data_IF_111961171243
#
_entry.id   IF_111961171243
#
_cell.length_a   1.000
_cell.length_b   1.000
_cell.length_c   1.000
_cell.angle_alpha   90.00
_cell.angle_beta   90.00
_cell.angle_gamma   90.00
#
_symmetry.space_group_name_H-M   'P 1'
#
loop_
_entity.id
_entity.type
_entity.pdbx_description
1 polymer ?
#
# COMPACT_ATOMS: atom_id res chain seq x y z
N UNK A 1 -19.81 33.80 54.07
CA UNK A 1 -20.80 33.07 52.74
C UNK A 1 -20.92 34.52 51.84
N UNK A 2 -19.93 34.60 50.57
CA UNK A 2 -20.07 35.10 49.51
C UNK A 2 -19.94 34.43 48.21
N UNK A 3 -20.90 34.63 47.53
CA UNK A 3 -20.94 33.82 46.57
C UNK A 3 -20.51 34.48 45.48
N UNK A 4 -20.04 33.44 44.69
CA UNK A 4 -18.98 33.86 43.36
C UNK A 4 -20.09 33.97 42.27
N UNK A 5 -19.83 35.35 41.52
CA UNK A 5 -20.80 35.81 40.45
C UNK A 5 -20.95 35.01 39.58
N UNK A 6 -22.51 34.74 39.11
CA UNK A 6 -23.21 33.94 38.19
C UNK A 6 -22.59 34.68 37.19
N UNK A 7 -21.58 35.05 36.90
CA UNK A 7 -21.01 35.83 35.39
C UNK A 7 -19.94 35.06 34.93
N UNK A 8 -19.17 34.06 36.12
CA UNK A 8 -17.77 33.48 35.67
C UNK A 8 -18.33 32.33 35.48
N UNK A 9 -19.85 31.93 35.97
CA UNK A 9 -20.24 30.25 35.20
C UNK A 9 -20.48 30.20 33.97
N UNK A 10 -21.46 31.53 33.54
CA UNK A 10 -21.66 31.60 32.10
C UNK A 10 -20.62 32.04 31.05
N UNK A 11 -19.58 32.84 31.32
CA UNK A 11 -18.16 32.80 30.77
C UNK A 11 -17.51 31.54 30.18
N UNK A 12 -17.38 30.83 31.65
CA UNK A 12 -17.22 29.17 31.39
C UNK A 12 -18.02 28.40 30.51
N UNK A 13 -19.19 28.46 29.94
CA UNK A 13 -19.61 28.06 29.24
C UNK A 13 -20.04 28.26 27.96
N UNK A 14 -19.70 29.54 27.74
CA UNK A 14 -19.36 30.44 25.98
C UNK A 14 -18.55 29.75 25.68
N UNK A 15 -17.27 29.24 26.39
CA UNK A 15 -16.10 28.86 25.59
C UNK A 15 -16.87 27.38 25.04
N UNK A 16 -17.61 27.42 24.03
CA UNK A 16 -18.17 26.46 23.08
C UNK A 16 -17.34 25.02 23.15
N UNK A 17 -17.77 24.25 23.62
CA UNK A 17 -16.87 22.87 23.95
C UNK A 17 -17.09 21.95 22.29
N UNK A 18 -17.84 22.56 21.25
CA UNK A 18 -17.29 21.86 19.96
C UNK A 18 -16.61 23.07 19.38
N UNK A 19 -16.38 24.18 19.54
CA UNK A 19 -15.13 25.34 18.54
C UNK A 19 -14.11 24.73 19.31
N UNK A 20 -13.95 24.66 20.77
CA UNK A 20 -12.50 24.11 21.16
C UNK A 20 -12.29 23.06 20.68
N UNK A 21 -13.51 21.32 20.98
CA UNK A 21 -13.52 20.51 20.05
C UNK A 21 -12.72 20.58 18.65
N UNK A 22 -13.38 21.56 18.20
CA UNK A 22 -13.59 21.88 16.28
C UNK A 22 -11.86 21.84 16.30
N UNK A 23 -11.28 23.01 17.20
CA UNK A 23 -9.64 23.78 16.62
C UNK A 23 -9.26 22.69 17.31
N UNK A 24 -8.83 22.07 18.65
CA UNK A 24 -8.24 20.55 19.01
C UNK A 24 -7.91 19.85 17.83
N UNK A 25 -9.13 19.39 17.30
CA UNK A 25 -9.04 18.48 16.10
C UNK A 25 -8.44 18.88 14.84
N UNK A 26 -8.50 20.08 14.49
CA UNK A 26 -7.83 20.89 13.32
C UNK A 26 -6.52 20.50 14.05
N UNK A 27 -6.01 20.99 15.01
CA UNK A 27 -4.55 21.05 15.71
C UNK A 27 -3.90 19.56 15.44
N UNK A 28 -4.44 18.33 15.91
CA UNK A 28 -4.44 17.08 16.01
C UNK A 28 -4.09 16.78 14.77
N UNK A 29 -4.75 17.17 13.81
CA UNK A 29 -4.44 16.83 12.28
C UNK A 29 -3.61 17.39 11.37
N UNK A 30 -3.02 18.75 11.97
CA UNK A 30 -2.30 19.42 11.64
C UNK A 30 -0.59 18.75 11.76
N UNK A 31 -0.56 18.65 13.00
CA UNK A 31 0.41 17.91 13.94
C UNK A 31 1.02 16.58 12.66
N UNK A 32 -0.16 16.30 13.30
CA UNK A 32 -0.16 14.47 12.06
C UNK A 32 0.53 14.62 10.76
N UNK A 33 0.17 15.38 9.94
CA UNK A 33 0.57 15.79 8.97
C UNK A 33 1.90 16.93 8.97
N UNK A 34 2.52 17.51 9.46
CA UNK A 34 3.76 18.22 9.69
C UNK A 34 4.94 17.01 10.51
N UNK A 35 4.22 15.87 11.29
CA UNK A 35 5.49 15.38 11.45
C UNK A 35 5.43 14.02 10.31
N UNK A 36 4.94 13.98 9.30
CA UNK A 36 5.46 12.98 7.88
C UNK A 36 6.75 13.15 7.34
N UNK A 37 7.32 12.31 8.02
CA UNK A 37 8.27 11.93 6.88
C UNK A 37 8.31 11.91 5.36
N UNK A 38 9.23 12.35 4.59
CA UNK A 38 9.31 12.21 3.05
C UNK A 38 8.54 11.10 2.50
N UNK A 39 7.81 10.96 1.78
CA UNK A 39 7.23 9.81 1.47
C UNK A 39 5.86 9.25 2.43
N UNK A 40 5.25 9.93 3.03
CA UNK A 40 4.03 9.79 3.74
C UNK A 40 2.92 10.30 3.31
N UNK A 41 1.40 9.78 2.40
CA UNK A 41 0.24 10.78 2.39
C UNK A 41 0.03 11.04 3.45
N UNK A 42 -0.91 12.23 3.11
CA UNK A 42 -1.29 12.92 3.45
C UNK A 42 -3.22 12.05 3.90
N UNK A 43 -3.70 12.45 5.23
CA UNK A 43 -5.25 11.55 5.57
C UNK A 43 -6.09 12.29 4.17
N UNK A 44 -6.25 13.25 4.10
CA UNK A 44 -6.80 13.55 2.52
C UNK A 44 -6.69 12.22 1.96
N UNK A 45 -5.23 12.77 1.04
CA UNK A 45 -4.48 11.75 0.08
C UNK A 45 -4.69 10.75 0.11
N UNK A 46 -4.61 10.20 0.73
CA UNK A 46 -5.38 8.48 1.68
C UNK A 46 -6.73 7.99 1.03
N UNK A 47 -7.78 9.14 1.74
CA UNK A 47 -8.82 8.70 1.57
C UNK A 47 -9.08 9.06 0.02
N UNK A 48 -9.00 10.06 -0.89
CA UNK A 48 -8.76 10.45 -1.66
C UNK A 48 -8.43 8.93 -3.07
N UNK A 49 -7.15 8.78 -2.54
CA UNK A 49 -6.85 7.35 -3.10
C UNK A 49 -8.09 5.89 -3.09
N UNK A 50 -8.24 5.52 -1.98
CA UNK A 50 -9.12 4.60 -1.44
C UNK A 50 -10.76 5.01 -2.14
N UNK A 51 -10.99 6.47 -2.64
CA UNK A 51 -12.73 6.03 -3.12
C UNK A 51 -12.06 6.41 -4.55
N UNK A 52 -10.51 6.27 -5.17
CA UNK A 52 -10.25 6.14 -6.64
C UNK A 52 -10.35 5.19 -6.89
N UNK A 53 -10.62 3.57 -6.01
CA UNK A 53 -10.09 2.70 -6.49
C UNK A 53 -11.51 2.17 -7.53
N UNK A 54 -11.59 1.63 -8.71
CA UNK A 54 -12.55 0.56 -9.26
C UNK A 54 -12.14 -0.33 -8.23
N UNK A 55 -13.68 -0.97 -8.33
CA UNK A 55 -14.55 -1.96 -7.68
C UNK A 55 -14.46 -2.76 -8.72
N UNK A 56 -14.49 -4.16 -8.79
CA UNK A 56 -14.69 -4.78 -10.25
C UNK A 56 -15.61 -6.00 -9.61
N UNK A 57 -16.64 -5.96 -10.82
CA UNK A 57 -17.56 -7.31 -10.51
C UNK A 57 -16.90 -9.09 -10.57
N UNK A 58 -17.87 -9.89 -10.47
CA UNK A 58 -17.85 -10.96 -11.05
C UNK A 58 -17.31 -11.15 -12.47
N UNK A 59 -17.98 -10.89 -13.42
CA UNK A 59 -17.93 -10.59 -14.49
C UNK A 59 -16.61 -10.09 -15.35
N UNK A 60 -16.13 -8.63 -14.20
CA UNK A 60 -14.92 -8.57 -14.94
C UNK A 60 -13.61 -9.15 -14.52
N UNK A 61 -13.84 -9.99 -13.43
CA UNK A 61 -12.59 -10.34 -12.71
C UNK A 61 -12.37 -11.94 -14.01
N UNK A 62 -13.50 -12.08 -14.42
CA UNK A 62 -13.65 -13.67 -15.27
C UNK A 62 -13.27 -12.99 -16.79
N UNK A 63 -13.50 -11.73 -17.10
CA UNK A 63 -13.24 -10.94 -18.76
C UNK A 63 -11.42 -10.77 -18.29
N UNK A 64 -11.13 -10.82 -17.19
CA UNK A 64 -9.45 -10.10 -17.44
C UNK A 64 -8.99 -11.84 -16.86
N UNK A 65 -9.58 -12.93 -16.60
CA UNK A 65 -9.03 -14.09 -16.41
C UNK A 65 -8.43 -14.15 -15.65
N UNK A 66 -8.82 -13.58 -14.52
CA UNK A 66 -8.31 -13.91 -13.05
C UNK A 66 -9.30 -14.59 -12.22
N UNK A 67 -10.30 -15.40 -12.92
CA UNK A 67 -11.07 -16.56 -12.03
C UNK A 67 -10.42 -17.04 -10.88
N UNK A 68 -9.06 -17.84 -10.97
CA UNK A 68 -8.16 -18.38 -10.39
C UNK A 68 -7.45 -17.50 -9.35
N UNK A 69 -6.92 -16.54 -9.61
CA UNK A 69 -6.45 -15.65 -8.69
C UNK A 69 -6.55 -15.40 -7.35
N UNK A 70 -6.08 -15.11 -6.57
CA UNK A 70 -5.82 -14.86 -5.04
C UNK A 70 -5.54 -13.17 -4.42
N UNK A 71 -5.85 -12.69 -3.78
CA UNK A 71 -5.26 -11.81 -3.18
C UNK A 71 -3.85 -11.70 -2.89
N UNK A 72 -3.05 -11.02 -3.30
CA UNK A 72 -1.59 -11.30 -2.97
C UNK A 72 -0.87 -10.81 -1.59
N UNK A 73 -2.02 -10.22 -0.69
CA UNK A 73 -2.34 -9.72 0.51
C UNK A 73 -2.63 -10.58 1.63
N UNK A 74 -4.14 -11.13 1.57
CA UNK A 74 -4.46 -11.93 2.46
C UNK A 74 -4.59 -13.95 1.99
N UNK A 75 -4.23 -13.72 0.76
CA UNK A 75 -4.11 -14.96 -0.09
C UNK A 75 -5.49 -15.57 -0.33
N UNK A 76 -6.76 -14.95 -0.08
CA UNK A 76 -8.00 -15.22 -0.24
C UNK A 76 -8.04 -15.52 -1.67
N UNK A 77 -8.86 -16.19 -2.51
CA UNK A 77 -9.37 -15.84 -3.87
C UNK A 77 -10.09 -15.14 -3.92
N UNK A 78 -10.43 -14.48 -5.26
CA UNK A 78 -11.31 -13.04 -5.33
C UNK A 78 -12.48 -13.35 -5.84
N UNK A 79 -12.63 -14.74 -6.59
CA UNK A 79 -14.40 -15.06 -6.40
C UNK A 79 -14.75 -15.17 -4.92
N UNK A 80 -14.46 -15.74 -3.96
CA UNK A 80 -14.16 -15.79 -2.80
C UNK A 80 -15.30 -14.56 -2.04
N UNK A 81 -14.02 -13.69 -1.90
CA UNK A 81 -14.20 -12.34 -1.62
C UNK A 81 -15.37 -11.47 -2.37
N UNK A 82 -15.78 -11.27 -3.38
CA UNK A 82 -17.07 -11.40 -4.86
C UNK A 82 -18.20 -12.25 -3.34
N UNK A 83 -18.23 -13.48 -3.72
CA UNK A 83 -19.47 -13.78 -2.30
C UNK A 83 -19.25 -13.36 -1.63
N UNK A 84 -18.49 -13.18 -0.66
CA UNK A 84 -18.64 -12.86 0.67
C UNK A 84 -19.08 -11.16 0.95
N UNK A 85 -18.93 -10.48 -0.07
CA UNK A 85 -19.35 -9.10 -0.73
C UNK A 85 -21.12 -9.53 -0.51
N UNK A 86 -21.22 -9.98 -1.46
CA UNK A 86 -22.84 -10.63 -2.11
C UNK A 86 -23.73 -11.51 -0.59
N UNK A 87 -22.40 -12.64 0.17
CA UNK A 87 -23.67 -12.98 1.18
C UNK A 87 -23.83 -11.65 2.33
N UNK A 88 -23.20 -10.85 2.33
CA UNK A 88 -22.82 -9.84 3.50
C UNK A 88 -24.12 -8.83 3.27
N UNK A 89 -24.15 -8.22 1.73
CA UNK A 89 -25.11 -7.42 1.02
C UNK A 89 -26.90 -8.16 1.53
N UNK A 90 -26.63 -9.43 1.01
CA UNK A 90 -28.10 -10.28 1.15
C UNK A 90 -28.18 -10.37 2.46
N UNK A 91 -27.96 -10.35 3.34
CA UNK A 91 -28.28 -10.81 4.69
C UNK A 91 -28.00 -9.60 5.65
N UNK A 92 -28.01 -8.62 5.07
CA UNK A 92 -27.49 -6.91 5.88
C UNK A 92 -26.73 -7.95 7.26
N UNK A 93 -26.01 -8.41 7.11
CA UNK A 93 -25.10 -8.62 7.76
C UNK A 93 -24.19 -7.21 9.04
N UNK A 94 -24.47 -6.90 10.25
CA UNK A 94 -23.91 -6.08 10.90
C UNK A 94 -22.17 -6.42 11.17
N UNK A 95 -21.60 -7.51 11.34
CA UNK A 95 -20.19 -8.16 11.44
C UNK A 95 -19.21 -7.45 10.62
N UNK A 96 -19.61 -6.66 9.09
CA UNK A 96 -18.34 -6.37 8.32
C UNK A 96 -19.47 -5.20 7.77
N UNK A 97 -18.53 -3.74 7.22
CA UNK A 97 -18.74 -2.56 7.04
C UNK A 97 -18.32 -3.43 4.88
N UNK A 98 -19.55 -3.19 4.56
CA UNK A 98 -20.05 -3.16 3.35
C UNK A 98 -18.82 -2.55 2.49
N UNK A 99 -18.52 -1.57 2.83
CA UNK A 99 -17.44 -0.26 2.14
C UNK A 99 -16.34 -0.91 2.13
N UNK A 100 -15.67 -2.26 3.10
CA UNK A 100 -14.43 -3.00 2.61
C UNK A 100 -14.72 -4.10 2.38
N UNK A 101 -15.44 -4.62 1.87
CA UNK A 101 -15.98 -6.07 1.16
C UNK A 101 -15.14 -5.95 -0.10
N UNK A 102 -15.09 -6.65 -1.47
CA UNK A 102 -15.30 -6.96 -2.60
C UNK A 102 -13.50 -6.69 -2.75
N UNK A 103 -13.49 -7.00 -4.35
CA UNK A 103 -12.57 -7.15 -4.95
C UNK A 103 -12.26 -5.03 -5.69
N UNK A 104 -10.91 -4.87 -5.88
CA UNK A 104 -10.63 -3.96 -6.73
C UNK A 104 -9.46 -3.92 -7.38
N UNK A 105 -9.24 -2.95 -8.54
CA UNK A 105 -8.09 -2.81 -9.35
C UNK A 105 -7.69 -1.19 -9.79
N UNK A 106 -6.46 -1.50 -9.53
CA UNK A 106 -5.30 -0.09 -9.83
C UNK A 106 -5.27 0.26 -11.31
N UNK A 107 -6.30 0.95 -11.68
CA UNK A 107 -6.81 0.91 -12.89
C UNK A 107 -6.11 2.58 -13.53
N UNK A 108 -5.76 2.85 -13.01
CA UNK A 108 -5.32 4.70 -13.11
C UNK A 108 -4.30 4.42 -14.09
N UNK A 109 -4.27 5.68 -14.89
CA UNK A 109 -3.07 5.46 -15.96
C UNK A 109 -1.70 5.26 -15.61
N UNK A 110 -1.58 5.63 -14.05
CA UNK A 110 0.15 5.85 -13.58
C UNK A 110 -0.15 4.57 -12.88
N UNK A 111 -1.01 3.88 -12.37
CA UNK A 111 -1.52 2.42 -11.40
C UNK A 111 -0.71 1.04 -12.37
N UNK A 112 -0.87 -0.18 -11.76
CA UNK A 112 0.09 -0.99 -12.38
C UNK A 112 -1.24 -1.97 -12.85
N UNK A 113 -2.49 -2.09 -12.51
CA UNK A 113 -3.64 -2.59 -13.04
C UNK A 113 -3.69 -4.23 -12.00
N UNK A 114 -3.05 -4.34 -10.66
CA UNK A 114 -2.97 -5.44 -10.03
C UNK A 114 -4.02 -5.32 -9.32
N UNK A 115 -4.49 -6.50 -8.78
CA UNK A 115 -6.03 -6.74 -8.28
C UNK A 115 -5.79 -7.13 -6.85
N UNK A 116 -6.58 -6.58 -5.78
CA UNK A 116 -6.56 -6.43 -4.24
C UNK A 116 -7.96 -6.75 -3.92
N UNK A 117 -7.97 -7.35 -2.81
CA UNK A 117 -9.48 -7.65 -2.04
C UNK A 117 -9.30 -5.76 -1.52
N UNK A 118 -10.61 -5.03 -1.30
CA UNK A 118 -10.50 -3.82 -0.66
C UNK A 118 -10.12 -3.72 0.47
N UNK A 119 -10.77 -4.14 1.29
CA UNK A 119 -9.87 -4.39 3.14
C UNK A 119 -8.43 -4.28 3.19
N UNK A 120 -7.56 -4.97 2.59
CA UNK A 120 -6.39 -5.43 2.88
C UNK A 120 -5.33 -3.85 1.93
N UNK A 121 -5.75 -3.49 0.88
CA UNK A 121 -5.23 -2.91 -0.09
C UNK A 121 -5.44 -0.82 0.40
N UNK A 122 -7.05 -0.94 1.24
CA UNK A 122 -7.49 0.31 2.03
C UNK A 122 -6.62 0.12 3.10
N UNK A 123 -5.82 -0.46 3.92
CA UNK A 123 -5.55 -0.96 5.40
C UNK A 123 -3.92 -0.44 4.80
N UNK A 124 -3.30 -1.10 3.77
CA UNK A 124 -2.22 -0.52 3.20
C UNK A 124 -1.92 1.21 2.89
N UNK A 125 -3.11 1.32 2.50
CA UNK A 125 -2.59 3.03 2.00
C UNK A 125 -3.03 3.72 3.26
N UNK A 126 -4.37 3.32 4.30
CA UNK A 126 -4.31 4.14 5.71
C UNK A 126 -3.12 4.06 6.38
N UNK A 127 -2.25 2.99 6.15
CA UNK A 127 -0.84 3.01 7.31
C UNK A 127 -0.05 3.97 6.90
N UNK A 128 0.05 4.44 5.77
CA UNK A 128 0.91 5.13 5.02
C UNK A 128 2.02 5.19 4.13
N UNK A 129 1.71 3.86 3.57
CA UNK A 129 2.23 3.20 2.29
C UNK A 129 1.40 3.70 0.80
N UNK A 130 2.35 4.83 0.36
CA UNK A 130 2.10 5.49 -1.03
C UNK A 130 2.25 4.40 -2.14
N UNK A 131 2.69 3.31 -2.25
CA UNK A 131 3.33 2.30 -3.15
C UNK A 131 2.40 1.17 -3.54
N UNK A 132 2.17 0.58 -4.28
CA UNK A 132 1.69 -0.80 -4.78
C UNK A 132 2.46 -2.11 -4.13
N UNK A 133 1.83 -3.15 -3.47
CA UNK A 133 2.40 -4.12 -2.41
C UNK A 133 3.37 -5.29 -3.39
N UNK A 134 2.86 -5.60 -4.82
CA UNK A 134 3.14 -6.46 -5.58
C UNK A 134 4.53 -5.27 -6.46
N UNK A 135 4.43 -4.14 -7.26
CA UNK A 135 4.88 -3.94 -7.54
C UNK A 135 5.88 -2.79 -7.28
N UNK A 136 5.47 -2.39 -6.31
CA UNK A 136 6.37 -0.56 -5.44
C UNK A 136 5.83 0.49 -6.74
N UNK A 137 4.83 0.38 -7.42
CA UNK A 137 4.53 1.76 -8.29
C UNK A 137 3.20 2.48 -7.31
N UNK A 138 4.24 3.93 -7.98
CA UNK A 138 2.98 4.78 -6.68
C UNK A 138 1.96 4.81 -7.11
N UNK A 139 0.54 4.97 -5.52
CA UNK A 139 -0.51 5.08 -6.29
C UNK A 139 -0.94 6.15 -6.26
N UNK A 140 -0.17 7.08 -5.69
CA UNK A 140 -0.63 8.49 -6.18
C UNK A 140 0.06 9.31 -7.55
N UNK A 141 -0.73 10.07 -8.32
CA UNK A 141 -0.22 11.06 -8.94
C UNK A 141 0.71 11.83 -8.70
N UNK A 142 2.04 11.66 -9.03
CA UNK A 142 3.14 12.69 -8.83
C UNK A 142 2.43 13.58 -9.80
N UNK A 143 2.16 15.00 -9.02
CA UNK A 143 2.20 15.75 -10.52
C UNK A 143 3.71 16.53 -10.01
N UNK A 144 4.04 16.14 -11.36
CA UNK A 144 5.58 16.83 -11.94
C UNK A 144 5.37 18.09 -11.49
N UNK A 145 5.63 18.77 -10.27
CA UNK A 145 5.99 19.86 -10.15
C UNK A 145 7.67 20.17 -10.26
N UNK A 146 8.41 20.30 -11.15
CA UNK A 146 9.21 20.93 -11.08
C UNK A 146 10.74 20.09 -10.60
N UNK A 147 10.97 18.86 -11.39
CA UNK A 147 12.66 18.39 -11.66
C UNK A 147 12.86 17.75 -12.35
N UNK A 148 12.41 18.14 -13.95
CA UNK A 148 13.80 18.02 -14.95
C UNK A 148 14.90 18.37 -14.39
N UNK A 149 15.61 17.43 -13.33
CA UNK A 149 17.14 17.77 -13.76
C UNK A 149 17.68 16.76 -15.03
N UNK A 150 17.73 17.75 -15.65
CA UNK A 150 18.29 17.23 -17.37
C UNK A 150 19.68 16.47 -16.74
N UNK A 151 20.09 15.45 -16.76
CA UNK A 151 21.46 14.91 -16.25
C UNK A 151 21.33 14.29 -17.82
N UNK A 152 22.11 15.43 -18.68
CA UNK A 152 22.57 15.08 -19.72
C UNK A 152 23.90 13.26 -19.69
N UNK A 153 23.17 13.04 -19.95
CA UNK A 153 24.08 11.50 -20.53
C UNK A 153 24.46 11.97 -21.92
N UNK A 154 25.38 12.53 -22.11
CA UNK A 154 26.81 12.23 -22.59
C UNK A 154 27.34 10.95 -22.78
N UNK A 155 27.18 10.19 -23.54
CA UNK A 155 27.82 9.51 -24.28
C UNK A 155 29.54 9.47 -24.61
N UNK A 156 30.28 8.18 -23.66
CA UNK A 156 31.26 8.06 -24.19
C UNK A 156 31.82 6.60 -23.97
N UNK A 157 31.52 5.51 -25.09
CA UNK A 157 32.22 4.48 -24.74
C UNK A 157 33.91 4.49 -25.27
N UNK A 158 34.33 4.47 -23.89
CA UNK A 158 35.80 3.97 -24.21
C UNK A 158 36.10 3.01 -23.54
N UNK A 159 36.36 1.66 -24.86
CA UNK A 159 37.30 0.53 -24.35
C UNK A 159 38.37 1.18 -23.25
N UNK A 160 38.73 0.92 -22.24
CA UNK A 160 40.26 1.07 -21.40
C UNK A 160 40.87 -0.59 -21.10
N UNK A 161 41.55 -0.79 -22.12
CA UNK A 161 42.14 -2.11 -21.64
C UNK A 161 43.90 -0.97 -21.25
N UNK A 162 43.89 -1.77 -20.17
CA UNK A 162 45.32 -1.53 -19.46
C UNK A 162 45.94 -0.23 -18.92
N UNK A 163 45.30 -0.33 -17.72
CA UNK A 163 46.58 0.72 -16.66
C UNK A 163 46.34 0.63 -15.27
N UNK A 164 47.84 -0.48 -15.24
CA UNK A 164 48.39 -0.54 -14.30
C UNK A 164 48.24 0.36 -12.92
N UNK A 165 47.95 1.60 -12.93
CA UNK A 165 47.89 2.82 -11.70
C UNK A 165 46.90 3.27 -11.12
N UNK A 166 46.15 2.53 -11.46
CA UNK A 166 44.23 2.71 -10.78
C UNK A 166 44.46 2.19 -9.10
N UNK A 167 45.27 1.47 -8.89
CA UNK A 167 44.96 0.84 -7.79
C UNK A 167 45.40 1.40 -6.58
N UNK A 168 46.27 2.36 -6.48
CA UNK A 168 46.60 3.49 -5.67
C UNK A 168 45.39 4.42 -5.44
N UNK A 169 44.74 4.90 -5.85
CA UNK A 169 43.36 5.56 -5.62
C UNK A 169 42.41 5.43 -4.88
N UNK A 170 42.28 3.86 -5.34
CA UNK A 170 41.05 2.64 -4.57
C UNK A 170 41.47 2.44 -2.98
N UNK A 171 42.97 2.28 -2.34
CA UNK A 171 43.15 2.54 -0.97
C UNK A 171 42.84 3.71 -0.30
N UNK A 172 43.04 4.89 -0.60
CA UNK A 172 42.83 5.72 -0.08
C UNK A 172 41.53 5.85 0.14
N UNK A 173 40.30 5.98 -0.75
CA UNK A 173 39.18 5.78 -0.22
C UNK A 173 38.30 4.76 0.94
N UNK A 174 39.07 3.78 0.75
CA UNK A 174 38.77 2.97 2.09
C UNK A 174 38.98 3.30 3.04
N UNK A 175 40.39 3.91 3.67
CA UNK A 175 40.62 4.35 4.97
C UNK A 175 39.65 5.62 5.46
N UNK A 176 39.54 6.49 4.24
CA UNK A 176 38.30 7.37 5.12
C UNK A 176 36.79 6.97 5.28
N UNK A 177 36.22 6.05 4.32
CA UNK A 177 34.75 5.83 4.97
C UNK A 177 34.99 4.57 5.64
N UNK A 178 35.29 4.43 7.13
CA UNK A 178 34.99 3.14 8.02
C UNK A 178 33.71 2.73 8.22
N UNK A 179 33.45 1.54 8.60
CA UNK A 179 32.30 0.91 8.22
C UNK A 179 31.35 0.30 7.09
N UNK A 180 31.53 -0.82 6.59
CA UNK A 180 30.76 -2.01 5.96
C UNK A 180 30.69 -3.18 6.65
N UNK A 181 29.97 -3.42 7.85
CA UNK A 181 29.55 -4.33 8.23
C UNK A 181 29.47 -5.52 7.32
N UNK A 182 30.14 -6.26 7.59
CA UNK A 182 30.18 -7.52 6.06
C UNK A 182 28.91 -8.70 6.02
N UNK A 183 28.53 -8.93 5.32
CA UNK A 183 28.10 -10.64 4.84
C UNK A 183 27.91 -10.18 2.89
N UNK A 184 28.63 -10.40 1.87
CA UNK A 184 28.60 -10.68 0.97
C UNK A 184 28.31 -12.38 0.87
N UNK A 185 27.13 -12.77 0.45
CA UNK A 185 27.36 -14.50 0.12
C UNK A 185 27.02 -14.75 -1.39
N UNK A 186 27.44 -14.81 -1.94
CA UNK A 186 27.61 -15.00 -4.15
C UNK A 186 27.64 -16.73 -3.73
N UNK A 187 26.37 -16.71 -4.92
CA UNK A 187 26.00 -17.97 -5.36
C UNK A 187 25.86 -19.24 -4.93
N UNK A 188 24.37 -19.69 -5.17
CA UNK A 188 24.21 -20.77 -5.40
C UNK A 188 22.71 -21.18 -6.49
N UNK A 189 23.08 -21.24 -7.87
CA UNK A 189 22.40 -21.49 -8.71
C UNK A 189 21.71 -22.98 -8.44
N UNK A 190 20.56 -23.11 -8.15
CA UNK A 190 19.89 -24.32 -8.25
C UNK A 190 18.83 -24.48 -9.48
N UNK A 191 18.59 -25.67 -9.79
CA UNK A 191 18.06 -26.60 -11.11
C UNK A 191 16.78 -26.67 -10.93
N UNK A 192 15.85 -26.24 -12.02
CA UNK A 192 14.30 -26.42 -12.25
C UNK A 192 14.02 -28.00 -11.84
N UNK A 193 13.18 -28.33 -11.13
CA UNK A 193 12.60 -29.95 -10.91
C UNK A 193 10.64 -29.43 -10.78
N UNK A 194 10.20 -30.04 -11.46
CA UNK A 194 8.74 -29.92 -11.68
C UNK A 194 8.98 -31.77 -10.83
N UNK A 195 7.71 -31.36 -10.30
CA UNK A 195 6.69 -32.79 -10.06
C UNK A 195 5.48 -33.13 -10.31
N UNK A 196 5.32 -33.41 -11.24
CA UNK A 196 3.92 -34.03 -12.04
C UNK A 196 3.34 -34.94 -10.54
N UNK A 197 1.98 -34.38 -9.88
CA UNK A 197 1.16 -35.12 -9.16
C UNK A 197 0.01 -34.90 -9.63
N UNK A 198 -0.76 -36.12 -10.22
CA UNK A 198 -1.88 -37.11 -11.01
C UNK A 198 -2.46 -37.30 -9.36
N UNK A 199 -3.64 -37.90 -9.78
CA UNK A 199 -4.30 -38.90 -8.93
C UNK A 199 -4.72 -38.45 -7.43
N UNK A 200 -5.87 -38.20 -7.03
CA UNK A 200 -6.84 -39.23 -6.05
C UNK A 200 -8.24 -38.53 -6.25
N UNK A 201 -9.05 -39.28 -7.40
CA UNK A 201 -10.30 -39.09 -7.11
C UNK A 201 -10.74 -40.12 -6.10
N UNK A 202 -11.64 -40.01 -4.97
CA UNK A 202 -12.34 -40.82 -4.47
C UNK A 202 -13.40 -40.19 -4.09
N UNK A 203 -14.43 -40.74 -4.43
CA UNK A 203 -15.94 -41.07 -4.33
C UNK A 203 -16.30 -41.11 -3.08
N UNK A 204 -16.83 -40.53 -2.57
CA UNK A 204 -18.07 -40.59 -1.84
C UNK A 204 -19.65 -40.44 -2.28
N UNK A 205 -20.33 -41.12 -2.54
CA UNK A 205 -21.56 -41.61 -3.23
C UNK A 205 -21.98 -42.62 -2.47
N UNK A 206 -23.42 -42.69 -1.94
CA UNK A 206 -24.23 -43.15 -1.14
C UNK A 206 -24.05 -43.55 0.48
N UNK A 207 -24.94 -42.86 1.47
CA UNK A 207 -25.54 -43.31 2.62
C UNK A 207 -26.81 -42.69 2.72
N UNK A 208 -27.90 -42.59 1.74
CA UNK A 208 -29.23 -42.27 2.80
C UNK A 208 -30.22 -42.85 1.97
N UNK A 209 -30.83 -44.06 2.68
CA UNK A 209 -31.81 -44.69 1.95
C UNK A 209 -32.51 -45.13 3.16
#
# INVERSE_FOLDING_TARGET
MTSLPAIVLTLLQELNSSELREQLRNLVFEELDSNTGPGRLSHTQKQDVIEAFSRLEENDVIALGHQDSVCPICFTSLLALLSEEETAIAMDSPAHPTEELGVIRLSEPWQCGHIFCKRDISRWVLDGHDSCPTCRRPLVKTTDSGSQTDATQADTGGDAHDDPNGVLNILEAILRNGGVDGRFIPDTVLPRRSPHLNYLSNEHSAMYS
#
